data_IF_994565362364
#
_entry.id   IF_994565362364
#
_cell.length_a   1.000
_cell.length_b   1.000
_cell.length_c   1.000
_cell.angle_alpha   90.00
_cell.angle_beta   90.00
_cell.angle_gamma   90.00
#
_symmetry.space_group_name_H-M   'P 1'
#
loop_
_entity.id
_entity.type
_entity.pdbx_description
1 polymer ?
#
# COMPACT_ATOMS: atom_id res chain seq x y z
N UNK A 1 -29.27 18.26 9.45
CA UNK A 1 -28.21 19.44 9.76
C UNK A 1 -28.06 19.44 11.17
N UNK A 2 -26.91 18.99 11.55
CA UNK A 2 -26.33 18.91 12.79
C UNK A 2 -25.92 20.41 12.90
N UNK A 3 -26.88 20.66 14.61
CA UNK A 3 -26.56 22.08 15.29
C UNK A 3 -24.74 22.17 15.68
N UNK A 4 -24.43 23.36 14.65
CA UNK A 4 -23.03 24.03 15.26
C UNK A 4 -23.16 24.26 16.87
N UNK A 5 -22.07 23.97 17.37
CA UNK A 5 -21.59 24.26 18.57
C UNK A 5 -21.95 26.07 18.82
N UNK A 6 -22.15 26.42 20.11
CA UNK A 6 -22.60 27.87 20.57
C UNK A 6 -21.51 28.40 20.31
N UNK A 7 -21.30 29.90 19.88
CA UNK A 7 -20.84 30.40 19.46
C UNK A 7 -19.42 30.02 18.12
N UNK A 8 -20.31 29.57 17.30
CA UNK A 8 -19.33 28.70 15.75
C UNK A 8 -20.31 29.23 14.90
N UNK A 9 -19.61 29.98 14.03
CA UNK A 9 -20.05 30.10 12.96
C UNK A 9 -20.06 29.60 11.81
N UNK A 10 -20.92 29.34 10.67
CA UNK A 10 -20.90 28.62 9.43
C UNK A 10 -20.55 29.39 8.25
N UNK A 11 -19.40 29.54 7.63
CA UNK A 11 -18.57 30.43 6.48
C UNK A 11 -18.30 29.76 5.76
N UNK A 12 -18.05 30.56 4.05
CA UNK A 12 -17.42 29.65 3.30
C UNK A 12 -15.96 30.32 3.49
N UNK A 13 -14.68 29.45 2.19
CA UNK A 13 -13.66 29.78 2.64
C UNK A 13 -13.56 30.74 1.60
N UNK A 14 -14.00 31.53 0.93
CA UNK A 14 -13.93 33.09 0.57
C UNK A 14 -14.35 33.88 1.25
N UNK A 15 -14.94 33.75 2.41
CA UNK A 15 -15.28 34.39 3.56
C UNK A 15 -14.37 34.83 4.39
N UNK A 16 -13.06 33.77 4.64
CA UNK A 16 -12.18 33.55 5.81
C UNK A 16 -10.86 34.02 4.87
N UNK A 17 -10.88 34.66 3.34
CA UNK A 17 -9.69 34.96 3.12
C UNK A 17 -9.33 36.12 3.41
N UNK A 18 -7.77 36.69 3.65
CA UNK A 18 -7.66 37.91 3.41
C UNK A 18 -7.96 39.09 2.72
N UNK A 19 -8.09 39.99 2.61
CA UNK A 19 -8.86 41.18 2.07
C UNK A 19 -7.61 41.65 1.08
N UNK A 20 -6.54 41.03 1.33
CA UNK A 20 -5.11 41.39 0.17
C UNK A 20 -5.52 40.66 -1.25
N UNK A 21 -5.09 41.56 -2.41
CA UNK A 21 -5.53 41.13 -3.69
C UNK A 21 -4.77 39.94 -3.78
N UNK A 22 -5.98 38.72 -4.76
CA UNK A 22 -5.32 37.42 -5.51
C UNK A 22 -5.15 36.41 -3.73
N UNK A 23 -5.73 36.67 -2.70
CA UNK A 23 -5.54 36.00 -1.35
C UNK A 23 -6.47 34.31 -1.90
N UNK A 24 -6.96 34.33 -2.81
CA UNK A 24 -7.37 32.98 -3.55
C UNK A 24 -6.53 33.07 -5.36
N UNK A 25 -6.14 32.02 -4.98
CA UNK A 25 -5.46 31.64 -6.69
C UNK A 25 -5.14 30.42 -6.63
N UNK A 26 -5.46 29.88 -7.84
CA UNK A 26 -4.93 28.88 -9.10
C UNK A 26 -3.79 28.95 -9.43
N UNK A 27 -3.00 27.89 -10.04
CA UNK A 27 -1.55 27.95 -10.72
C UNK A 27 -1.84 27.69 -12.20
N UNK A 28 -0.93 28.36 -12.93
CA UNK A 28 -1.04 28.77 -14.33
C UNK A 28 -1.66 27.49 -15.23
N UNK A 29 -2.15 27.35 -15.98
CA UNK A 29 -2.39 26.56 -16.92
C UNK A 29 -1.91 26.73 -17.88
N UNK A 30 -1.95 25.14 -18.52
CA UNK A 30 -1.24 25.47 -20.33
C UNK A 30 0.05 25.79 -20.90
N UNK A 31 0.37 26.75 -21.69
CA UNK A 31 1.66 27.06 -22.43
C UNK A 31 2.72 28.37 -20.77
N UNK A 32 1.36 28.59 -19.97
CA UNK A 32 1.97 29.37 -19.01
C UNK A 32 2.84 29.03 -18.09
N UNK A 33 3.12 27.30 -17.98
CA UNK A 33 4.11 26.37 -16.59
C UNK A 33 4.18 24.81 -18.20
N UNK A 34 4.90 24.76 -18.79
CA UNK A 34 5.28 23.82 -19.70
C UNK A 34 6.56 22.85 -19.14
N UNK A 35 6.57 21.84 -19.08
CA UNK A 35 8.14 20.88 -18.84
C UNK A 35 9.33 21.48 -19.18
N UNK A 36 9.25 22.27 -20.57
CA UNK A 36 10.38 22.89 -20.65
C UNK A 36 11.14 24.70 -19.95
N UNK A 37 10.40 24.54 -18.38
CA UNK A 37 10.28 25.41 -17.87
C UNK A 37 11.04 24.98 -16.77
N UNK A 38 10.83 24.20 -16.02
CA UNK A 38 11.40 23.34 -15.27
C UNK A 38 13.07 23.14 -15.22
N UNK A 39 13.56 23.49 -13.92
CA UNK A 39 15.17 23.81 -13.60
C UNK A 39 15.01 22.48 -12.41
N UNK A 40 16.74 22.49 -12.76
CA UNK A 40 16.68 21.39 -11.51
C UNK A 40 16.85 22.25 -10.47
N UNK A 41 17.01 23.44 -9.99
CA UNK A 41 17.28 24.85 -8.51
C UNK A 41 16.89 25.82 -8.80
N UNK A 42 16.23 26.57 -7.94
CA UNK A 42 15.28 27.79 -7.88
C UNK A 42 14.45 27.71 -6.79
N UNK A 43 13.37 28.93 -7.12
CA UNK A 43 11.82 28.54 -6.85
C UNK A 43 11.14 27.29 -6.83
N UNK A 44 10.29 27.08 -5.97
CA UNK A 44 9.42 26.12 -5.82
C UNK A 44 8.26 25.95 -6.96
N UNK A 45 8.06 25.04 -7.31
CA UNK A 45 6.71 24.67 -7.94
C UNK A 45 5.98 23.61 -6.95
N UNK A 46 5.05 24.25 -6.83
CA UNK A 46 3.46 23.29 -5.56
C UNK A 46 3.10 22.55 -6.64
N UNK A 47 3.15 21.31 -6.49
CA UNK A 47 2.13 20.62 -7.41
C UNK A 47 1.44 19.30 -6.61
N UNK A 48 0.34 18.68 -6.93
CA UNK A 48 -0.55 17.73 -6.79
C UNK A 48 0.00 17.00 -5.95
N UNK A 49 1.52 16.26 -6.05
CA UNK A 49 1.85 15.47 -4.79
C UNK A 49 2.30 15.95 -3.89
N UNK A 50 2.69 17.85 -3.85
CA UNK A 50 3.36 17.86 -2.88
C UNK A 50 2.02 17.84 -1.60
N UNK A 51 0.78 18.21 -1.92
CA UNK A 51 -0.22 18.51 -1.33
C UNK A 51 -0.71 17.01 -0.60
N UNK A 52 -0.60 16.64 0.69
CA UNK A 52 -0.98 15.45 1.74
C UNK A 52 -2.47 15.80 2.11
N UNK A 53 -2.42 14.63 3.17
CA UNK A 53 -3.92 14.75 4.04
C UNK A 53 -3.12 15.41 5.31
N UNK A 54 -3.95 17.18 5.54
CA UNK A 54 -3.12 17.77 6.15
C UNK A 54 -1.45 17.83 6.48
N UNK A 55 -0.05 17.15 5.62
CA UNK A 55 1.28 17.26 5.45
C UNK A 55 1.10 17.67 4.25
N UNK A 56 2.52 18.58 4.12
CA UNK A 56 2.83 18.68 2.82
C UNK A 56 4.18 18.28 2.77
N UNK A 57 4.42 17.31 1.47
CA UNK A 57 5.21 16.48 0.64
C UNK A 57 6.42 17.13 0.65
N UNK A 58 7.54 17.14 0.44
CA UNK A 58 8.78 17.41 -0.05
C UNK A 58 9.29 16.80 -1.24
N UNK A 59 8.25 16.84 -2.35
CA UNK A 59 8.66 16.67 -3.81
C UNK A 59 9.05 17.78 -4.54
N UNK A 60 10.31 17.97 -4.61
CA UNK A 60 10.73 19.06 -5.55
C UNK A 60 10.92 18.93 -6.56
N UNK A 61 10.63 20.22 -6.95
CA UNK A 61 10.31 20.46 -8.52
C UNK A 61 10.22 22.60 -8.52
N UNK A 62 11.51 22.83 -9.21
CA UNK A 62 12.08 24.04 -9.74
C UNK A 62 11.65 24.84 -11.17
N UNK A 63 11.64 26.24 -10.58
CA UNK A 63 11.31 27.05 -11.86
C UNK A 63 12.47 28.28 -11.62
N UNK A 64 13.17 28.73 -13.31
CA UNK A 64 13.87 29.73 -12.94
C UNK A 64 13.76 31.02 -12.01
N UNK A 65 14.35 31.90 -11.43
CA UNK A 65 13.55 33.06 -11.04
C UNK A 65 12.61 34.19 -11.88
N UNK A 66 13.30 34.51 -13.02
CA UNK A 66 12.71 34.77 -13.89
C UNK A 66 11.22 34.86 -14.15
N UNK A 67 11.18 33.45 -14.48
CA UNK A 67 9.83 32.51 -14.66
C UNK A 67 9.08 33.05 -13.52
N UNK A 68 9.43 32.69 -12.17
CA UNK A 68 8.83 33.01 -10.88
C UNK A 68 8.57 34.22 -10.89
N UNK A 69 8.93 35.46 -11.43
CA UNK A 69 8.69 36.84 -11.60
C UNK A 69 7.57 37.15 -12.07
N UNK A 70 7.55 36.16 -13.29
CA UNK A 70 5.92 36.74 -14.17
C UNK A 70 5.28 35.80 -13.68
N UNK A 71 5.23 34.80 -12.77
CA UNK A 71 4.11 33.56 -12.28
C UNK A 71 3.90 34.39 -10.71
N UNK A 72 4.38 35.43 -10.51
CA UNK A 72 4.10 35.90 -8.98
C UNK A 72 3.12 36.43 -8.76
N UNK A 73 1.92 36.05 -9.49
CA UNK A 73 0.62 36.34 -9.27
C UNK A 73 -0.16 35.02 -8.23
N UNK A 74 0.97 34.01 -8.63
CA UNK A 74 0.48 32.25 -8.31
C UNK A 74 1.36 31.82 -6.89
N UNK A 75 2.01 33.31 -6.18
CA UNK A 75 2.95 33.03 -4.95
C UNK A 75 2.41 32.18 -4.13
N UNK A 76 3.36 31.26 -3.72
CA UNK A 76 2.97 30.81 -2.26
C UNK A 76 3.61 31.29 -0.78
N UNK A 77 3.27 31.67 0.11
CA UNK A 77 4.01 31.50 1.50
C UNK A 77 3.40 31.13 2.60
N UNK A 78 4.68 30.78 3.56
CA UNK A 78 4.37 29.88 4.88
C UNK A 78 3.25 30.34 5.19
N UNK A 79 2.53 29.48 5.83
CA UNK A 79 0.88 29.48 6.46
C UNK A 79 -0.15 29.76 5.67
N UNK A 80 0.05 30.25 3.65
CA UNK A 80 -0.96 29.58 3.21
C UNK A 80 -1.64 28.23 3.19
N UNK A 81 -2.60 28.02 2.83
CA UNK A 81 -3.72 26.87 2.91
C UNK A 81 -3.63 26.67 1.27
N UNK A 82 -3.10 24.97 0.95
CA UNK A 82 -2.63 24.56 -0.18
C UNK A 82 -4.05 23.51 -0.26
N UNK A 83 -4.71 23.60 -1.79
CA UNK A 83 -5.94 22.96 -1.96
C UNK A 83 -5.45 21.87 -2.74
N UNK A 84 -5.69 20.72 -2.92
CA UNK A 84 -5.39 19.36 -4.36
C UNK A 84 -7.20 19.35 -4.64
N UNK A 85 -7.09 19.88 -6.26
CA UNK A 85 -8.27 20.19 -6.79
C UNK A 85 -8.47 18.96 -7.72
N UNK A 86 -7.48 17.98 -7.67
CA UNK A 86 -7.85 16.43 -8.66
C UNK A 86 -7.43 15.72 -7.55
N UNK A 87 -7.73 14.01 -8.09
CA UNK A 87 -7.56 13.49 -7.09
C UNK A 87 -8.64 12.41 -6.51
N UNK A 88 -8.05 11.10 -6.13
CA UNK A 88 -9.19 10.49 -5.75
C UNK A 88 -9.90 10.62 -4.60
N UNK A 89 -9.42 11.27 -3.58
CA UNK A 89 -10.22 11.84 -2.59
C UNK A 89 -10.18 13.22 -2.21
N UNK A 90 -11.38 13.73 -2.69
CA UNK A 90 -11.36 15.25 -2.65
C UNK A 90 -12.42 16.27 -1.73
N UNK A 91 -12.10 17.16 -1.31
CA UNK A 91 -10.52 18.25 -1.28
C UNK A 91 -9.49 17.63 -0.47
N UNK A 92 -8.36 17.92 -0.45
CA UNK A 92 -6.93 17.27 -0.11
C UNK A 92 -6.42 18.76 0.06
N UNK A 93 -6.43 19.05 1.82
CA UNK A 93 -5.25 20.22 2.08
C UNK A 93 -4.18 19.95 2.76
N UNK A 94 -3.61 20.70 2.55
CA UNK A 94 -2.01 21.30 3.69
C UNK A 94 -1.76 22.63 4.18
N UNK A 95 -1.19 23.14 4.71
CA UNK A 95 -0.40 24.34 5.22
C UNK A 95 0.84 24.40 4.57
N UNK A 96 1.46 25.06 4.01
CA UNK A 96 2.61 25.38 3.15
C UNK A 96 3.79 25.44 4.26
N UNK A 97 4.70 24.59 4.63
CA UNK A 97 6.09 25.19 5.88
C UNK A 97 6.35 25.98 5.84
N UNK A 98 7.20 26.46 6.94
CA UNK A 98 8.04 27.83 6.99
C UNK A 98 9.35 27.79 6.25
N UNK A 99 9.79 26.39 5.44
CA UNK A 99 10.76 26.30 5.20
C UNK A 99 10.78 26.31 3.67
N UNK A 100 9.35 26.55 2.92
CA UNK A 100 9.20 26.15 1.51
C UNK A 100 9.90 27.05 0.99
N UNK A 101 10.20 28.52 1.33
CA UNK A 101 11.39 29.78 0.27
C UNK A 101 10.26 29.89 -0.80
N UNK A 102 10.74 30.82 -1.67
CA UNK A 102 10.10 31.47 -2.75
C UNK A 102 9.10 29.80 -3.74
N UNK A 103 8.30 30.23 -3.69
CA UNK A 103 7.17 29.05 -4.53
C UNK A 103 6.14 29.55 -5.06
N UNK A 104 5.73 28.99 -6.36
CA UNK A 104 4.11 29.29 -6.91
C UNK A 104 3.39 27.96 -6.98
N UNK A 105 1.79 28.16 -6.83
CA UNK A 105 1.30 26.65 -6.74
C UNK A 105 0.97 26.41 -8.37
N UNK A 106 0.65 25.14 -8.91
CA UNK A 106 0.77 24.28 -10.44
C UNK A 106 -0.92 24.77 -10.58
N UNK A 107 -1.52 24.71 -11.94
CA UNK A 107 -2.66 23.94 -12.11
C UNK A 107 -3.26 22.87 -11.39
N UNK A 108 -4.60 22.67 -10.67
CA UNK A 108 -5.25 21.90 -10.02
C UNK A 108 -4.73 21.89 -8.79
N UNK A 109 -4.09 23.08 -8.40
CA UNK A 109 -3.82 23.38 -6.65
C UNK A 109 -3.92 24.83 -6.30
N UNK A 110 -4.96 24.46 -5.42
CA UNK A 110 -5.41 26.38 -5.36
C UNK A 110 -4.29 26.51 -3.86
N UNK A 111 -4.05 27.77 -3.64
CA UNK A 111 -3.77 28.67 -2.72
C UNK A 111 -5.07 29.40 -2.13
N UNK A 112 -5.00 29.17 -0.75
CA UNK A 112 -6.05 30.57 -0.14
C UNK A 112 -4.61 30.90 1.11
N UNK A 113 -4.83 32.27 1.50
CA UNK A 113 -3.90 33.25 2.11
C UNK A 113 -5.09 33.52 3.01
N UNK A 114 -5.44 32.90 4.38
CA UNK A 114 -6.04 33.85 5.23
C UNK A 114 -6.18 34.87 6.21
N UNK A 115 -7.00 35.24 7.00
CA UNK A 115 -7.20 36.32 7.61
C UNK A 115 -5.96 35.78 9.03
N UNK A 116 -5.68 36.89 9.79
CA UNK A 116 -5.00 36.66 10.87
C UNK A 116 -5.72 36.01 12.17
N UNK A 117 -6.97 36.03 11.63
CA UNK A 117 -8.36 35.41 13.04
C UNK A 117 -8.53 33.96 12.39
N UNK A 118 -7.92 33.44 11.59
CA UNK A 118 -8.38 31.80 11.34
C UNK A 118 -7.09 30.88 11.28
N UNK A 119 -7.00 29.85 11.98
CA UNK A 119 -5.49 29.09 11.99
C UNK A 119 -5.25 28.30 10.98
N UNK A 120 -4.44 28.46 9.97
CA UNK A 120 -4.66 27.60 8.49
C UNK A 120 -4.63 26.32 8.99
N UNK A 121 -4.15 25.46 10.01
CA UNK A 121 -4.04 24.11 10.47
C UNK A 121 -5.71 23.67 10.50
N UNK A 122 -6.53 24.67 11.43
CA UNK A 122 -7.50 23.93 11.40
C UNK A 122 -8.35 24.49 10.32
N UNK A 123 -8.08 24.96 9.03
CA UNK A 123 -8.73 25.29 7.82
C UNK A 123 -8.33 23.50 7.17
N UNK A 124 -7.17 23.63 6.98
CA UNK A 124 -6.37 22.55 6.15
C UNK A 124 -7.28 20.99 6.94
N UNK A 125 -7.19 20.74 8.39
CA UNK A 125 -8.01 19.75 9.17
C UNK A 125 -9.50 19.75 8.86
N UNK A 126 -10.13 20.51 8.88
CA UNK A 126 -11.61 20.82 8.55
C UNK A 126 -11.99 19.92 7.04
N UNK A 127 -10.97 20.43 5.84
CA UNK A 127 -11.00 20.55 4.77
C UNK A 127 -10.74 18.85 4.47
N UNK A 128 -9.85 18.18 5.27
CA UNK A 128 -9.49 16.78 5.26
C UNK A 128 -10.73 16.10 5.83
N UNK A 129 -11.52 16.29 6.64
CA UNK A 129 -12.71 15.81 7.67
C UNK A 129 -13.74 15.21 6.37
N UNK A 130 -13.90 14.03 7.33
CA UNK A 130 -15.33 13.30 6.15
C UNK A 130 -16.42 14.14 5.72
N UNK A 131 -17.33 15.00 7.10
CA UNK A 131 -18.15 15.86 6.81
C UNK A 131 -17.95 16.61 5.34
N UNK A 132 -17.10 17.26 5.50
CA UNK A 132 -16.64 18.75 4.08
C UNK A 132 -16.77 17.81 3.05
N UNK A 133 -15.77 16.28 3.07
CA UNK A 133 -15.67 15.40 2.00
C UNK A 133 -16.78 15.09 1.36
N UNK A 134 -17.86 14.63 2.30
CA UNK A 134 -18.88 14.26 1.99
C UNK A 134 -19.94 15.35 1.44
N UNK A 135 -19.89 16.75 2.01
CA UNK A 135 -20.57 17.83 1.14
C UNK A 135 -19.49 17.96 0.02
N UNK A 136 -18.75 17.95 -0.33
CA UNK A 136 -17.84 18.31 -1.49
C UNK A 136 -18.53 17.23 -2.64
N UNK A 137 -18.97 16.04 -2.37
CA UNK A 137 -19.20 15.14 -3.37
C UNK A 137 -20.16 15.66 -4.30
N UNK A 138 -21.16 16.13 -3.87
CA UNK A 138 -21.88 16.80 -5.22
C UNK A 138 -21.58 18.18 -6.62
N UNK A 139 -20.22 18.16 -5.54
CA UNK A 139 -19.15 19.03 -6.73
C UNK A 139 -18.37 18.66 -7.09
N UNK A 140 -18.01 17.74 -7.05
CA UNK A 140 -17.07 16.61 -7.99
C UNK A 140 -17.59 16.33 -9.05
N UNK A 141 -16.72 16.55 -10.25
CA UNK A 141 -17.01 16.51 -11.28
C UNK A 141 -16.02 15.55 -12.48
N UNK A 142 -16.06 14.39 -12.95
CA UNK A 142 -15.34 13.68 -14.16
C UNK A 142 -15.07 12.10 -13.41
N UNK A 143 -15.04 11.34 -14.96
CA UNK A 143 -15.51 9.79 -14.77
C UNK A 143 -13.83 9.30 -14.87
N UNK A 144 -13.06 8.61 -13.84
CA UNK A 144 -11.49 8.43 -13.89
C UNK A 144 -10.34 9.10 -13.09
N UNK A 145 -11.21 10.53 -13.03
CA UNK A 145 -10.21 11.52 -13.19
C UNK A 145 -10.90 12.79 -12.13
N UNK A 146 -11.57 12.64 -10.41
CA UNK A 146 -12.81 13.57 -9.99
C UNK A 146 -11.90 14.88 -10.24
N UNK A 147 -12.61 15.88 -10.41
CA UNK A 147 -11.91 17.56 -10.06
C UNK A 147 -12.85 18.06 -9.48
N UNK A 148 -12.51 18.90 -8.77
CA UNK A 148 -12.78 20.20 -8.42
C UNK A 148 -12.46 21.44 -8.99
N UNK A 149 -13.62 22.69 -8.94
CA UNK A 149 -12.88 23.88 -10.03
C UNK A 149 -12.89 25.07 -8.63
N UNK A 150 -12.04 25.73 -9.05
CA UNK A 150 -12.03 26.68 -7.56
C UNK A 150 -13.13 27.42 -7.61
N UNK A 151 -14.14 27.50 -7.94
CA UNK A 151 -15.14 28.28 -7.79
C UNK A 151 -16.22 27.38 -7.09
N UNK A 152 -15.88 26.25 -7.28
CA UNK A 152 -16.84 25.57 -6.03
C UNK A 152 -16.05 25.08 -4.68
N UNK A 153 -14.46 25.17 -4.74
CA UNK A 153 -13.97 25.03 -3.50
C UNK A 153 -13.93 26.39 -2.37
N UNK A 154 -13.76 27.51 -3.17
CA UNK A 154 -14.24 28.71 -2.59
C UNK A 154 -15.53 29.05 -2.04
N UNK A 155 -16.88 28.32 -2.23
CA UNK A 155 -18.28 28.03 -1.54
C UNK A 155 -17.97 27.06 -0.53
N UNK A 156 -17.18 26.39 -0.44
CA UNK A 156 -17.09 25.05 0.54
C UNK A 156 -17.52 25.62 2.10
N UNK A 157 -18.60 25.25 2.83
CA UNK A 157 -19.01 25.79 3.79
C UNK A 157 -18.69 25.07 5.16
N UNK A 158 -17.77 25.80 5.79
CA UNK A 158 -16.80 24.94 6.82
C UNK A 158 -17.52 25.55 8.16
N UNK A 159 -17.69 24.72 9.42
CA UNK A 159 -17.80 25.45 11.35
C UNK A 159 -16.07 26.12 11.09
N UNK A 160 -16.82 27.01 11.58
CA UNK A 160 -15.75 28.60 12.23
C UNK A 160 -15.84 28.90 13.90
N UNK A 161 -15.04 28.23 14.75
CA UNK A 161 -15.25 28.58 16.06
C UNK A 161 -14.28 29.81 16.05
N UNK A 162 -14.30 30.80 17.38
CA UNK A 162 -13.12 31.70 17.85
C UNK A 162 -11.63 31.36 17.60
N UNK A 163 -10.95 31.94 17.27
CA UNK A 163 -9.54 31.81 17.58
C UNK A 163 -8.79 30.81 18.28
N UNK A 164 -9.08 31.18 19.45
CA UNK A 164 -8.57 30.74 20.80
C UNK A 164 -9.08 29.26 20.49
N UNK A 165 -10.11 29.04 20.46
CA UNK A 165 -10.87 27.90 20.33
C UNK A 165 -10.48 26.64 19.16
N UNK A 166 -10.29 27.32 17.70
CA UNK A 166 -9.14 26.75 16.78
C UNK A 166 -7.90 26.34 17.09
N UNK A 167 -7.34 27.25 17.92
CA UNK A 167 -5.91 27.15 18.41
C UNK A 167 -6.07 25.89 19.41
N UNK A 168 -6.95 25.56 20.10
CA UNK A 168 -6.87 24.27 21.13
C UNK A 168 -7.33 23.24 20.19
N UNK A 169 -8.00 23.23 19.51
CA UNK A 169 -8.97 21.99 18.03
C UNK A 169 -7.42 21.62 17.61
N UNK A 170 -6.68 23.06 16.79
CA UNK A 170 -5.65 21.92 16.72
C UNK A 170 -4.44 21.27 16.98
N UNK A 171 -4.20 21.87 18.23
CA UNK A 171 -3.11 21.52 19.39
C UNK A 171 -3.79 19.89 19.86
N UNK A 172 -4.98 19.47 19.75
CA UNK A 172 -5.18 18.16 20.44
C UNK A 172 -5.28 16.92 19.04
N UNK A 173 -5.82 18.00 18.03
CA UNK A 173 -5.74 17.24 17.08
C UNK A 173 -3.99 16.72 16.35
N UNK A 174 -3.11 17.87 16.66
CA UNK A 174 -1.66 17.06 16.66
C UNK A 174 -1.06 16.26 17.73
N UNK A 175 -1.55 16.06 18.40
CA UNK A 175 -1.13 15.37 20.00
C UNK A 175 -1.68 14.12 19.66
N UNK A 176 -2.98 13.95 19.41
CA UNK A 176 -3.57 12.30 18.92
C UNK A 176 -2.64 11.92 17.40
N UNK A 177 -2.92 12.82 16.42
CA UNK A 177 -2.36 12.35 15.57
C UNK A 177 -0.62 12.19 15.65
N UNK A 178 0.10 12.34 16.13
CA UNK A 178 1.37 12.18 16.49
C UNK A 178 1.71 10.68 17.42
N UNK A 179 0.61 10.45 18.87
CA UNK A 179 0.29 9.25 18.66
C UNK A 179 0.08 7.98 17.87
N UNK A 180 -0.73 8.64 17.12
CA UNK A 180 -1.36 7.68 15.50
C UNK A 180 -0.47 7.55 14.77
N UNK A 181 0.90 8.62 14.31
CA UNK A 181 2.28 8.74 13.70
C UNK A 181 3.25 7.42 14.12
N UNK A 182 3.26 7.45 15.30
CA UNK A 182 4.03 6.52 16.24
C UNK A 182 3.97 5.30 16.53
N UNK A 183 2.76 4.71 16.74
CA UNK A 183 1.66 3.76 16.60
C UNK A 183 2.13 3.07 14.93
N UNK A 184 1.95 3.71 13.96
CA UNK A 184 2.07 3.61 12.17
C UNK A 184 3.68 3.39 11.82
N UNK A 185 4.34 3.58 12.87
CA UNK A 185 6.04 3.47 12.70
C UNK A 185 6.49 2.06 13.44
N UNK A 186 5.43 2.01 14.47
CA UNK A 186 5.62 0.71 15.11
C UNK A 186 5.54 -0.44 14.09
N UNK A 187 4.06 0.04 13.65
CA UNK A 187 3.60 -1.39 12.86
C UNK A 187 4.31 -1.67 11.49
N UNK A 188 4.91 -0.89 10.93
CA UNK A 188 5.61 -0.65 9.46
C UNK A 188 6.86 -1.90 10.38
N UNK A 189 7.76 -1.44 11.53
CA UNK A 189 8.74 -1.75 11.85
C UNK A 189 8.27 -3.89 12.56
N UNK A 190 6.86 -3.98 12.95
CA UNK A 190 6.74 -4.94 13.17
C UNK A 190 6.44 -5.81 11.85
N UNK A 191 6.05 -5.21 11.05
CA UNK A 191 6.13 -6.34 9.44
C UNK A 191 7.43 -6.31 8.98
N UNK A 192 8.18 -5.72 8.87
CA UNK A 192 9.72 -6.01 8.51
C UNK A 192 10.16 -7.43 9.51
N UNK A 193 9.62 -7.43 10.83
CA UNK A 193 10.23 -8.09 11.50
C UNK A 193 9.91 -9.66 11.40
N UNK A 194 8.22 -9.84 11.03
CA UNK A 194 7.72 -10.40 10.28
C UNK A 194 8.04 -11.20 9.22
N UNK A 195 8.07 -10.42 8.11
CA UNK A 195 8.92 -10.97 6.76
C UNK A 195 10.44 -11.38 7.19
N UNK A 196 11.03 -11.23 8.08
CA UNK A 196 12.92 -11.48 8.88
C UNK A 196 12.16 -12.43 9.22
N UNK A 197 11.27 -13.14 9.95
CA UNK A 197 11.65 -14.39 11.20
C UNK A 197 10.92 -15.05 9.58
N UNK A 198 9.70 -14.79 9.04
CA UNK A 198 9.26 -15.74 7.84
C UNK A 198 10.49 -16.22 7.01
N UNK A 199 11.10 -15.36 6.40
CA UNK A 199 12.53 -15.86 5.95
C UNK A 199 13.61 -16.96 6.61
N UNK A 200 13.78 -16.21 7.83
CA UNK A 200 14.58 -17.49 8.96
C UNK A 200 13.86 -18.71 8.98
N UNK A 201 12.31 -18.59 9.42
CA UNK A 201 11.72 -20.09 9.53
C UNK A 201 11.61 -20.99 7.97
N UNK A 202 11.91 -20.38 7.08
CA UNK A 202 12.25 -20.99 5.59
C UNK A 202 13.49 -21.48 5.34
N UNK A 203 14.12 -20.90 5.66
CA UNK A 203 15.80 -21.09 5.75
C UNK A 203 16.27 -22.74 6.96
N UNK A 204 16.08 -21.86 7.85
CA UNK A 204 16.34 -22.71 9.04
C UNK A 204 15.60 -23.84 8.92
N UNK A 205 14.64 -23.90 8.47
CA UNK A 205 13.91 -25.59 8.02
C UNK A 205 13.95 -26.41 7.09
N UNK A 206 14.26 -25.50 5.94
CA UNK A 206 15.17 -26.59 4.69
C UNK A 206 16.43 -26.80 4.63
N UNK A 207 17.21 -25.92 5.58
CA UNK A 207 18.79 -26.26 5.48
C UNK A 207 19.55 -26.43 4.17
N UNK A 208 19.20 -24.96 3.70
CA UNK A 208 19.53 -25.04 2.34
C UNK A 208 20.62 -24.70 2.06
N UNK A 209 21.49 -23.69 3.40
CA UNK A 209 22.85 -23.41 3.00
C UNK A 209 23.65 -23.97 3.89
N UNK A 210 23.46 -24.84 4.96
CA UNK A 210 24.06 -25.77 5.81
C UNK A 210 23.46 -26.98 6.13
N UNK A 211 23.12 -27.72 4.79
CA UNK A 211 22.56 -29.11 4.93
C UNK A 211 23.41 -29.86 6.23
N UNK A 212 22.25 -30.36 6.89
CA UNK A 212 23.30 -31.59 7.81
C UNK A 212 23.97 -32.84 7.43
N UNK A 213 25.24 -33.36 7.69
CA UNK A 213 26.27 -34.77 6.86
C UNK A 213 25.21 -35.89 6.93
N UNK A 214 24.08 -36.29 7.14
CA UNK A 214 23.42 -37.05 7.28
C UNK A 214 22.22 -37.10 5.68
N UNK A 215 22.34 -35.92 5.19
CA UNK A 215 21.26 -35.75 4.27
C UNK A 215 22.06 -36.23 3.24
N UNK A 216 20.93 -36.81 2.43
CA UNK A 216 21.50 -36.49 0.92
C UNK A 216 21.84 -35.34 0.06
N UNK A 217 22.89 -34.86 -0.54
CA UNK A 217 23.34 -33.71 -1.24
C UNK A 217 22.88 -33.92 -2.90
N UNK A 218 21.52 -33.61 -2.92
CA UNK A 218 21.41 -33.76 -4.45
C UNK A 218 21.27 -33.10 -5.56
N UNK A 219 20.89 -32.83 -6.67
CA UNK A 219 19.94 -31.46 -7.40
C UNK A 219 18.55 -31.72 -7.30
N UNK A 220 18.14 -30.35 -7.82
CA UNK A 220 17.18 -30.96 -8.40
C UNK A 220 16.12 -31.85 -9.48
N UNK A 221 17.14 -32.07 -10.60
CA UNK A 221 16.46 -33.26 -11.09
C UNK A 221 16.47 -34.71 -10.31
N UNK A 222 17.81 -34.96 -9.25
CA UNK A 222 17.93 -35.78 -8.73
C UNK A 222 16.17 -36.26 -7.65
N UNK A 223 15.61 -34.89 -7.61
CA UNK A 223 14.98 -35.17 -6.28
C UNK A 223 13.19 -34.81 -6.84
N UNK A 224 13.12 -34.51 -8.44
CA UNK A 224 12.18 -35.01 -9.47
C UNK A 224 12.22 -34.27 -10.83
N UNK A 225 11.16 -35.02 -11.23
CA UNK A 225 11.07 -33.98 -12.75
C UNK A 225 10.74 -32.68 -13.14
N UNK A 226 11.40 -32.19 -13.72
CA UNK A 226 11.16 -30.75 -14.75
C UNK A 226 11.15 -30.48 -15.93
N UNK A 227 9.78 -29.88 -16.10
CA UNK A 227 9.36 -29.70 -17.08
C UNK A 227 9.05 -28.13 -17.35
N UNK A 228 8.82 -27.43 -18.44
CA UNK A 228 8.23 -26.23 -19.48
C UNK A 228 6.76 -26.97 -19.60
N UNK A 229 5.97 -25.53 -19.47
CA UNK A 229 4.60 -25.89 -19.82
C UNK A 229 4.51 -25.47 -21.47
N UNK A 230 3.47 -25.57 -22.01
CA UNK A 230 2.81 -25.63 -23.25
C UNK A 230 3.00 -24.04 -23.53
N UNK A 231 3.84 -23.94 -24.51
CA UNK A 231 3.79 -22.46 -25.38
C UNK A 231 2.59 -21.50 -25.69
N UNK A 232 2.53 -20.58 -25.38
CA UNK A 232 0.97 -19.20 -25.76
C UNK A 232 1.50 -19.03 -27.50
N UNK A 233 0.36 -19.26 -28.11
CA UNK A 233 0.43 -18.89 -29.68
C UNK A 233 -1.05 -17.85 -29.91
N UNK A 234 -1.29 -17.36 -30.51
CA UNK A 234 -2.11 -16.48 -31.09
C UNK A 234 -3.35 -18.06 -31.83
N UNK A 235 -2.59 -19.07 -32.41
CA UNK A 235 -3.24 -19.73 -32.94
C UNK A 235 -4.19 -20.45 -31.94
N UNK A 236 -3.88 -20.49 -30.62
CA UNK A 236 -4.61 -21.23 -29.72
C UNK A 236 -5.97 -21.05 -29.11
N UNK A 237 -5.93 -19.14 -29.50
CA UNK A 237 -7.08 -18.29 -28.75
C UNK A 237 -8.37 -19.02 -28.64
N UNK A 238 -8.73 -19.87 -29.68
CA UNK A 238 -9.66 -20.39 -30.03
C UNK A 238 -9.27 -21.90 -30.77
N UNK A 239 -10.51 -23.10 -30.51
CA UNK A 239 -10.56 -24.22 -30.92
C UNK A 239 -11.53 -25.03 -30.33
N UNK A 240 -11.62 -26.72 -30.79
CA UNK A 240 -12.49 -27.57 -30.11
C UNK A 240 -12.17 -27.77 -28.67
N UNK A 241 -10.73 -27.79 -28.72
CA UNK A 241 -10.68 -28.13 -26.90
C UNK A 241 -9.80 -27.22 -26.39
N UNK A 242 -10.64 -26.28 -25.84
CA UNK A 242 -10.60 -25.27 -24.76
C UNK A 242 -10.39 -25.81 -23.34
N UNK A 243 -8.98 -25.59 -23.13
CA UNK A 243 -8.50 -25.91 -21.75
C UNK A 243 -8.06 -24.82 -21.03
N UNK A 244 -8.42 -24.73 -19.30
CA UNK A 244 -7.74 -23.80 -18.60
C UNK A 244 -6.51 -23.99 -18.36
N UNK A 245 -5.36 -22.80 -18.45
CA UNK A 245 -3.85 -22.68 -17.82
C UNK A 245 -3.31 -21.66 -17.00
N UNK A 246 -2.47 -21.59 -16.13
CA UNK A 246 -1.87 -21.03 -15.13
C UNK A 246 -0.69 -20.64 -16.04
N UNK A 247 -0.27 -19.03 -15.53
CA UNK A 247 0.77 -18.23 -16.00
C UNK A 247 1.30 -17.92 -14.90
N UNK A 248 2.65 -16.68 -15.24
CA UNK A 248 3.55 -16.30 -14.14
C UNK A 248 2.35 -15.09 -13.51
N UNK A 249 1.40 -14.73 -14.11
CA UNK A 249 0.59 -14.02 -13.59
C UNK A 249 -0.42 -14.69 -12.49
N UNK A 250 -0.66 -15.75 -12.60
CA UNK A 250 -1.31 -16.81 -11.53
C UNK A 250 -0.37 -17.48 -10.01
N UNK A 251 0.64 -17.16 -10.32
CA UNK A 251 1.93 -17.43 -9.20
C UNK A 251 2.47 -16.86 -8.29
N UNK A 252 1.73 -16.84 -6.75
CA UNK A 252 2.55 -15.72 -5.90
C UNK A 252 3.01 -16.98 -4.98
N UNK A 253 4.05 -16.63 -4.30
CA UNK A 253 4.79 -17.16 -3.01
C UNK A 253 3.79 -18.12 -2.57
N UNK A 254 4.14 -19.53 -2.26
CA UNK A 254 3.04 -20.09 -1.42
C UNK A 254 1.45 -20.33 -1.88
N UNK A 255 1.09 -19.56 -2.83
CA UNK A 255 -0.13 -19.44 -3.46
C UNK A 255 -0.38 -19.00 -5.16
N UNK A 256 -1.25 -20.00 -5.03
CA UNK A 256 -2.05 -19.86 -7.01
C UNK A 256 -3.19 -18.83 -6.75
N UNK A 257 -3.59 -17.64 -8.02
CA UNK A 257 -4.53 -17.04 -7.67
C UNK A 257 -5.02 -17.34 -8.90
N UNK A 258 -6.69 -17.43 -8.65
CA UNK A 258 -7.31 -18.49 -10.08
C UNK A 258 -8.84 -17.46 -10.13
N UNK A 259 -8.57 -16.09 -10.03
CA UNK A 259 -9.21 -15.30 -10.74
C UNK A 259 -9.49 -14.76 -12.32
N UNK A 260 -7.75 -15.01 -12.31
CA UNK A 260 -7.92 -15.03 -14.10
C UNK A 260 -6.98 -15.75 -14.75
N UNK A 261 -7.72 -17.00 -14.85
CA UNK A 261 -7.49 -18.33 -15.65
C UNK A 261 -7.80 -18.09 -17.22
N UNK A 262 -6.68 -18.03 -17.79
CA UNK A 262 -7.49 -17.94 -19.65
C UNK A 262 -7.05 -19.46 -19.85
N UNK A 263 -7.90 -19.88 -21.27
CA UNK A 263 -7.59 -20.65 -21.48
C UNK A 263 -7.54 -20.66 -23.09
N UNK A 264 -6.45 -21.79 -23.64
CA UNK A 264 -6.16 -21.97 -24.87
C UNK A 264 -6.85 -23.43 -25.24
N UNK A 265 -6.36 -23.83 -26.83
CA UNK A 265 -6.89 -25.13 -27.22
C UNK A 265 -5.57 -25.71 -27.18
N UNK A 266 -5.75 -27.38 -26.89
CA UNK A 266 -4.99 -28.10 -26.53
C UNK A 266 -5.19 -29.47 -26.81
N UNK A 267 -4.51 -30.21 -27.77
CA UNK A 267 -4.75 -31.44 -28.23
C UNK A 267 -4.96 -32.66 -26.35
N UNK A 268 -5.74 -33.77 -26.97
CA UNK A 268 -5.05 -34.86 -25.59
C UNK A 268 -3.87 -34.80 -25.47
N UNK A 269 -2.66 -35.08 -26.44
CA UNK A 269 -1.61 -35.31 -26.01
C UNK A 269 -1.26 -34.27 -25.19
N UNK A 270 -1.19 -33.01 -25.64
CA UNK A 270 -0.66 -31.94 -24.79
C UNK A 270 -1.33 -31.96 -23.73
N UNK A 271 -2.53 -32.07 -23.51
CA UNK A 271 -3.44 -32.27 -22.02
C UNK A 271 -2.77 -33.19 -21.15
N UNK A 272 -2.60 -34.35 -21.62
CA UNK A 272 -1.81 -35.61 -21.13
C UNK A 272 -0.75 -35.25 -20.40
N UNK A 273 0.30 -34.38 -21.07
CA UNK A 273 1.64 -33.83 -21.04
C UNK A 273 1.39 -32.69 -19.59
N UNK A 274 0.61 -31.70 -20.25
CA UNK A 274 1.01 -30.43 -19.30
C UNK A 274 -0.42 -29.98 -18.38
N UNK A 275 -1.13 -31.42 -18.17
CA UNK A 275 -2.25 -30.93 -17.09
C UNK A 275 -1.15 -31.07 -15.84
N UNK A 276 -2.08 -30.35 -14.58
CA UNK A 276 -1.22 -29.83 -13.34
C UNK A 276 -1.70 -31.25 -12.38
N UNK A 277 -0.76 -31.90 -11.74
CA UNK A 277 -1.50 -33.06 -10.34
C UNK A 277 -1.16 -32.65 -9.41
N UNK A 278 -2.08 -32.67 -8.55
CA UNK A 278 -2.10 -32.37 -6.70
C UNK A 278 -0.56 -32.83 -6.48
N UNK A 279 -0.07 -31.68 -5.55
CA UNK A 279 1.65 -31.83 -4.93
C UNK A 279 2.73 -31.01 -6.86
N UNK A 280 2.26 -30.54 -7.36
CA UNK A 280 3.33 -30.22 -8.67
C UNK A 280 3.40 -28.72 -8.25
N UNK A 281 4.86 -28.60 -8.07
CA UNK A 281 5.15 -27.21 -7.87
C UNK A 281 5.55 -26.42 -8.89
N UNK A 282 4.71 -24.98 -8.72
CA UNK A 282 5.62 -24.48 -10.02
C UNK A 282 6.29 -23.36 -9.77
N UNK A 283 6.82 -22.81 -10.43
CA UNK A 283 7.84 -21.42 -10.84
C UNK A 283 7.84 -20.98 -11.49
N UNK A 284 8.16 -19.14 -11.06
CA UNK A 284 8.39 -18.50 -12.34
C UNK A 284 9.24 -18.78 -13.35
N UNK A 285 9.63 -18.75 -14.30
CA UNK A 285 10.53 -18.92 -15.46
C UNK A 285 10.93 -17.73 -15.73
N UNK A 286 10.24 -16.74 -15.95
CA UNK A 286 10.56 -15.39 -16.18
C UNK A 286 9.99 -14.36 -15.20
N UNK A 287 10.86 -13.25 -14.52
CA UNK A 287 10.50 -12.37 -13.40
C UNK A 287 11.32 -11.42 -13.31
N UNK A 288 10.87 -10.20 -12.86
CA UNK A 288 11.63 -9.36 -12.28
C UNK A 288 12.66 -9.84 -11.04
N UNK A 289 14.23 -9.53 -10.54
CA UNK A 289 14.89 -10.29 -9.97
C UNK A 289 14.31 -11.03 -8.92
N UNK A 290 13.70 -9.91 -8.13
CA UNK A 290 13.42 -10.25 -6.52
C UNK A 290 12.46 -11.63 -6.39
N UNK A 291 11.90 -11.80 -7.67
CA UNK A 291 10.62 -12.94 -7.65
C UNK A 291 10.79 -13.77 -8.77
N UNK A 292 11.98 -13.99 -9.21
CA UNK A 292 12.26 -15.25 -10.25
C UNK A 292 12.56 -16.63 -9.40
N UNK A 293 12.00 -17.65 -10.49
CA UNK A 293 11.35 -18.63 -9.47
C UNK A 293 10.82 -18.68 -8.39
N UNK A 294 9.72 -17.55 -8.01
CA UNK A 294 8.54 -17.90 -6.79
C UNK A 294 8.18 -18.79 -7.11
N UNK A 295 7.68 -19.56 -6.37
CA UNK A 295 7.40 -20.84 -6.37
C UNK A 295 5.99 -21.39 -5.44
N UNK A 296 4.84 -21.71 -6.15
CA UNK A 296 3.45 -21.89 -5.49
C UNK A 296 3.52 -23.91 -5.96
N UNK A 297 2.99 -24.39 -4.53
CA UNK A 297 2.45 -25.91 -4.78
C UNK A 297 0.93 -25.76 -5.91
N UNK A 298 0.44 -26.75 -6.48
CA UNK A 298 -1.02 -27.13 -6.97
C UNK A 298 -1.37 -28.10 -6.20
N UNK A 299 -2.24 -27.41 -5.51
CA UNK A 299 -3.18 -27.69 -4.49
C UNK A 299 -4.85 -28.95 -5.41
N UNK A 300 -4.93 -29.37 -6.60
CA UNK A 300 -5.85 -29.32 -6.91
C UNK A 300 -7.01 -28.05 -7.38
N UNK A 301 -6.44 -26.55 -7.51
CA UNK A 301 -7.43 -25.84 -7.55
C UNK A 301 -6.62 -24.76 -8.69
N UNK A 302 -7.15 -24.49 -9.68
CA UNK A 302 -8.18 -24.21 -10.24
C UNK A 302 -8.16 -25.81 -10.82
N UNK A 303 -9.61 -26.68 -10.78
CA UNK A 303 -9.33 -27.94 -11.32
C UNK A 303 -9.26 -28.35 -12.51
N UNK A 304 -8.73 -29.41 -12.85
CA UNK A 304 -8.63 -29.27 -14.46
C UNK A 304 -7.88 -28.81 -15.56
N UNK A 305 -6.51 -27.95 -14.87
CA UNK A 305 -5.73 -26.49 -15.14
C UNK A 305 -4.14 -27.38 -15.64
N UNK A 306 -4.12 -26.77 -16.76
CA UNK A 306 -2.33 -27.04 -17.45
C UNK A 306 -1.80 -25.55 -17.02
N UNK A 307 -0.61 -25.75 -17.48
CA UNK A 307 0.25 -24.31 -17.48
C UNK A 307 0.91 -23.85 -18.86
N UNK A 308 1.39 -22.50 -19.20
CA UNK A 308 2.25 -22.78 -19.77
C UNK A 308 4.04 -22.56 -19.62
N UNK A 309 4.64 -22.34 -20.80
CA UNK A 309 6.03 -22.14 -20.93
C UNK A 309 6.57 -20.86 -20.36
N UNK A 310 5.86 -19.84 -19.40
CA UNK A 310 6.38 -18.91 -18.87
C UNK A 310 6.45 -19.68 -17.00
N UNK A 311 6.06 -21.13 -16.70
CA UNK A 311 6.35 -21.24 -15.54
C UNK A 311 7.01 -22.90 -15.83
N UNK A 312 8.00 -23.52 -15.03
CA UNK A 312 8.46 -24.41 -14.29
C UNK A 312 7.61 -25.38 -13.56
N UNK A 313 7.52 -26.46 -14.03
CA UNK A 313 6.85 -27.17 -13.10
C UNK A 313 7.97 -28.52 -12.96
N UNK A 314 8.18 -28.67 -11.19
CA UNK A 314 8.39 -29.45 -11.07
C UNK A 314 7.23 -30.42 -9.93
N UNK A 315 7.85 -31.47 -10.52
CA UNK A 315 6.76 -33.32 -10.09
C UNK A 315 8.09 -33.77 -8.78
N UNK A 316 7.54 -34.24 -7.63
CA UNK A 316 8.55 -34.39 -6.94
C UNK A 316 8.74 -36.70 -7.00
N UNK A 317 9.47 -36.96 -6.89
CA UNK A 317 9.74 -38.22 -6.71
C UNK A 317 8.46 -38.73 -5.16
N UNK A 318 8.78 -40.24 -5.46
CA UNK A 318 7.85 -41.18 -4.57
C UNK A 318 8.92 -40.74 -3.08
N UNK A 319 10.23 -40.33 -3.24
CA UNK A 319 10.63 -40.42 -1.91
C UNK A 319 11.07 -38.49 -1.18
N UNK A 320 9.98 -37.66 -2.08
CA UNK A 320 10.21 -36.49 -1.80
C UNK A 320 8.57 -36.17 -1.48
N UNK A 321 8.77 -35.11 -0.58
CA UNK A 321 7.07 -34.71 0.11
C UNK A 321 7.06 -33.12 -1.00
N UNK A 322 6.48 -32.90 -1.63
CA UNK A 322 5.75 -32.19 -2.23
C UNK A 322 5.91 -30.98 -1.66
N UNK A 323 5.17 -30.41 -0.15
CA UNK A 323 5.53 -29.70 0.76
C UNK A 323 6.88 -29.44 0.63
N UNK A 324 8.31 -30.50 1.31
CA UNK A 324 9.17 -29.94 1.19
C UNK A 324 10.01 -29.29 0.16
N UNK A 325 9.64 -29.79 -0.99
CA UNK A 325 10.08 -29.31 -2.38
C UNK A 325 10.03 -27.93 -2.24
N UNK A 326 8.52 -27.21 -2.05
CA UNK A 326 7.86 -25.89 -1.82
C UNK A 326 8.69 -25.51 -0.60
N UNK A 327 9.09 -25.89 0.47
CA UNK A 327 9.85 -24.98 1.57
C UNK A 327 11.63 -25.05 0.86
N UNK A 328 12.24 -26.05 -0.02
CA UNK A 328 13.06 -25.56 -0.66
C UNK A 328 13.13 -24.20 -1.80
N UNK A 329 12.24 -24.62 -2.15
CA UNK A 329 12.62 -23.51 -3.24
C UNK A 329 12.08 -22.26 -3.06
N UNK A 330 11.14 -22.49 -1.53
CA UNK A 330 10.89 -20.82 -1.16
C UNK A 330 12.48 -20.24 -0.24
N UNK A 331 13.18 -21.02 -0.09
CA UNK A 331 14.40 -20.75 1.09
C UNK A 331 15.31 -20.03 -0.36
N UNK A 332 15.40 -20.93 -1.68
CA UNK A 332 16.44 -20.32 -2.73
C UNK A 332 16.11 -19.39 -3.17
N UNK A 333 14.20 -19.01 -2.94
CA UNK A 333 13.54 -17.50 -3.52
C UNK A 333 14.34 -16.39 -2.62
N UNK A 334 14.07 -16.40 -1.15
CA UNK A 334 14.37 -15.96 -0.37
C UNK A 334 16.32 -15.29 0.12
N UNK A 335 16.60 -16.76 -0.33
CA UNK A 335 18.29 -16.85 -0.51
C UNK A 335 18.87 -16.01 -1.60
N UNK A 336 17.92 -15.73 -2.74
CA UNK A 336 18.30 -15.36 -4.54
C UNK A 336 19.29 -16.02 -4.95
N UNK A 337 18.98 -17.64 -4.61
CA UNK A 337 19.71 -18.59 -4.86
C UNK A 337 19.74 -18.97 -6.93
N UNK A 338 18.63 -18.84 -7.05
CA UNK A 338 17.72 -18.91 -8.46
C UNK A 338 18.61 -17.55 -9.23
N UNK A 339 19.08 -16.49 -8.66
CA UNK A 339 19.38 -15.42 -9.55
C UNK A 339 21.72 -15.91 -10.17
N UNK A 340 21.62 -16.99 -9.05
CA UNK A 340 23.03 -17.23 -9.28
C UNK A 340 22.72 -17.99 -11.30
N UNK A 341 21.93 -18.82 -11.37
CA UNK A 341 21.23 -19.22 -12.51
C UNK A 341 20.89 -18.57 -13.64
N UNK A 342 20.51 -17.11 -13.58
CA UNK A 342 19.94 -16.44 -13.86
C UNK A 342 20.40 -15.67 -14.83
N UNK A 343 19.47 -15.13 -16.50
CA UNK A 343 20.14 -14.75 -17.52
C UNK A 343 19.15 -13.18 -17.48
N UNK A 344 20.01 -12.38 -17.36
CA UNK A 344 19.41 -10.95 -17.27
C UNK A 344 19.11 -10.10 -18.44
N UNK A 345 18.01 -9.79 -18.78
CA UNK A 345 17.51 -9.19 -20.66
C UNK A 345 16.71 -7.82 -20.07
N UNK A 346 17.23 -6.67 -20.38
CA UNK A 346 16.58 -5.69 -19.88
C UNK A 346 16.52 -5.45 -18.55
N UNK A 347 15.23 -6.00 -17.96
CA UNK A 347 14.72 -5.87 -16.68
C UNK A 347 13.98 -6.98 -16.29
N UNK A 348 14.23 -8.37 -17.08
CA UNK A 348 13.72 -9.45 -16.66
C UNK A 348 14.79 -10.37 -16.25
N UNK A 349 14.97 -11.11 -15.48
CA UNK A 349 15.50 -12.25 -15.37
C UNK A 349 14.91 -13.87 -15.68
N UNK A 350 15.55 -14.76 -16.07
CA UNK A 350 15.10 -15.94 -16.76
C UNK A 350 15.97 -17.28 -15.94
N UNK A 351 14.97 -18.23 -15.67
CA UNK A 351 15.66 -19.38 -14.85
C UNK A 351 15.39 -20.38 -16.12
N UNK A 352 16.55 -20.84 -16.32
CA UNK A 352 15.82 -21.99 -17.77
C UNK A 352 15.55 -23.58 -17.11
N UNK A 353 14.78 -24.03 -17.67
CA UNK A 353 14.64 -25.69 -16.60
C UNK A 353 15.61 -25.87 -16.46
N UNK A 354 16.91 -26.24 -17.92
CA UNK A 354 18.01 -27.05 -17.45
C UNK A 354 19.03 -25.84 -16.44
N UNK A 355 19.34 -25.18 -16.20
CA UNK A 355 19.73 -24.85 -15.34
C UNK A 355 19.02 -24.79 -13.67
N UNK A 356 18.21 -24.48 -13.94
CA UNK A 356 16.86 -25.13 -12.71
C UNK A 356 17.00 -26.56 -12.18
N UNK A 357 17.45 -27.65 -13.23
CA UNK A 357 18.00 -29.08 -12.64
C UNK A 357 19.17 -29.20 -11.76
N UNK A 358 20.21 -28.05 -11.93
CA UNK A 358 21.63 -28.39 -11.30
C UNK A 358 21.15 -27.91 -10.26
N UNK A 359 20.08 -26.93 -9.63
CA UNK A 359 20.56 -26.04 -8.39
C UNK A 359 20.35 -27.35 -7.04
N UNK A 360 20.90 -27.40 -6.14
CA UNK A 360 21.18 -27.68 -5.18
C UNK A 360 19.77 -28.27 -4.80
N UNK A 361 19.71 -29.52 -4.22
CA UNK A 361 18.41 -29.70 -3.39
C UNK A 361 18.86 -30.72 -2.20
N UNK A 362 18.86 -30.16 -0.97
CA UNK A 362 18.93 -31.86 0.05
C UNK A 362 17.76 -32.45 0.16
N UNK A 363 18.08 -33.42 0.65
CA UNK A 363 17.34 -34.68 0.82
C UNK A 363 17.41 -34.96 2.49
N UNK A 364 16.56 -34.69 3.30
CA UNK A 364 16.21 -35.73 4.41
C UNK A 364 15.76 -36.72 4.36
N UNK A 365 16.00 -38.11 5.03
CA UNK A 365 14.85 -39.00 5.23
C UNK A 365 13.27 -38.44 5.28
N UNK A 366 12.43 -39.19 4.67
CA UNK A 366 11.21 -39.32 4.00
C UNK A 366 9.96 -38.29 5.87
N UNK A 367 10.31 -39.04 6.96
CA UNK A 367 9.74 -38.55 7.82
C UNK A 367 10.39 -37.41 9.03
N UNK A 368 11.32 -37.12 8.41
CA UNK A 368 12.31 -35.62 9.16
C UNK A 368 11.93 -34.93 7.97
N UNK A 369 11.25 -34.84 6.70
CA UNK A 369 10.98 -34.21 5.68
C UNK A 369 9.56 -33.60 5.77
N UNK A 370 8.81 -34.48 6.34
CA UNK A 370 7.76 -34.20 7.01
C UNK A 370 7.49 -33.87 8.59
N UNK A 371 8.29 -33.93 9.11
CA UNK A 371 8.43 -33.04 10.59
C UNK A 371 8.84 -31.80 10.39
N UNK A 372 9.62 -31.30 9.77
CA UNK A 372 10.06 -30.03 8.82
C UNK A 372 9.48 -29.21 8.55
N UNK A 373 8.76 -29.39 7.70
CA UNK A 373 7.31 -29.10 6.97
C UNK A 373 6.42 -28.83 8.13
N UNK A 374 5.99 -29.77 8.98
CA UNK A 374 4.77 -29.68 9.71
C UNK A 374 5.26 -28.50 10.66
N UNK A 375 6.26 -28.36 11.31
CA UNK A 375 7.34 -27.44 12.12
C UNK A 375 6.72 -26.14 11.31
N UNK A 376 7.95 -25.96 10.17
CA UNK A 376 7.93 -24.79 9.61
C UNK A 376 6.59 -24.26 9.19
N UNK A 377 5.15 -25.09 9.06
CA UNK A 377 3.71 -24.28 8.82
C UNK A 377 3.21 -23.99 9.86
N UNK A 378 3.11 -24.35 10.95
CA UNK A 378 2.95 -24.42 12.43
C UNK A 378 3.65 -23.09 12.46
N UNK A 379 5.09 -22.60 12.72
CA UNK A 379 5.34 -21.43 12.81
C UNK A 379 5.04 -19.93 11.86
N UNK A 380 5.01 -20.50 10.53
CA UNK A 380 4.44 -19.38 9.72
C UNK A 380 2.90 -19.24 9.93
N UNK A 381 2.09 -19.98 10.03
CA UNK A 381 0.63 -19.68 10.60
C UNK A 381 0.94 -18.46 11.93
N UNK A 382 1.79 -19.14 12.20
CA UNK A 382 2.30 -17.99 13.45
C UNK A 382 2.26 -16.29 13.16
N UNK A 383 3.20 -16.42 12.15
CA UNK A 383 3.39 -15.48 11.23
C UNK A 383 2.42 -14.53 10.61
N UNK A 384 1.65 -15.44 9.81
CA UNK A 384 0.03 -14.94 9.42
C UNK A 384 -0.47 -14.57 10.13
N UNK A 385 -0.72 -14.90 11.67
CA UNK A 385 -1.69 -14.35 12.53
C UNK A 385 -1.04 -12.85 12.55
N UNK A 386 -0.03 -12.77 12.89
CA UNK A 386 0.66 -11.45 13.14
C UNK A 386 0.24 -10.48 12.21
N UNK A 387 0.74 -10.99 10.81
CA UNK A 387 0.27 -9.76 9.90
C UNK A 387 -0.50 -9.85 9.69
N UNK A 388 -1.97 -10.37 10.09
CA UNK A 388 -3.34 -9.78 10.11
C UNK A 388 -3.66 -8.78 11.36
N UNK A 389 -3.04 -8.71 12.15
CA UNK A 389 -3.13 -8.09 13.53
C UNK A 389 -2.28 -6.62 12.91
N UNK A 390 -1.26 -6.88 12.47
CA UNK A 390 -0.89 -5.57 11.84
C UNK A 390 -1.58 -4.54 10.81
N UNK A 391 -2.66 -5.40 9.75
CA UNK A 391 -3.09 -5.19 8.98
C UNK A 391 -4.58 -4.57 9.92
N UNK A 392 -5.08 -5.18 10.74
CA UNK A 392 -5.67 -4.74 11.57
C UNK A 392 -5.78 -3.19 12.30
N UNK A 393 -3.86 -3.46 12.63
CA UNK A 393 -4.18 -2.06 14.21
C UNK A 393 -3.87 -1.21 12.62
N UNK A 394 -3.61 -0.93 11.33
CA UNK A 394 -3.64 0.21 10.50
C UNK A 394 -4.76 0.65 10.06
N UNK A 395 -5.91 -0.16 9.79
CA UNK A 395 -7.33 -0.21 9.88
C UNK A 395 -7.75 0.89 10.47
N UNK A 396 -7.23 0.08 12.19
CA UNK A 396 -7.81 1.34 13.05
C UNK A 396 -7.34 2.55 13.38
N UNK A 397 -5.92 2.98 12.91
CA UNK A 397 -5.21 4.06 13.02
C UNK A 397 -6.46 4.85 11.87
N UNK A 398 -6.56 4.27 10.48
CA UNK A 398 -6.95 5.24 9.55
C UNK A 398 -8.68 5.54 9.97
N UNK A 399 -9.14 4.45 10.64
CA UNK A 399 -10.68 5.12 11.84
C UNK A 399 -10.37 5.82 12.36
N UNK A 400 -8.91 5.80 13.35
CA UNK A 400 -9.12 6.72 14.48
C UNK A 400 -8.93 8.51 13.69
N UNK A 401 -8.21 8.56 13.12
CA UNK A 401 -7.45 9.74 12.42
C UNK A 401 -9.07 10.27 12.02
N UNK A 402 -9.81 9.37 11.26
CA UNK A 402 -10.74 10.51 10.54
C UNK A 402 -12.05 10.59 11.79
N UNK A 403 -12.41 9.79 13.10
CA UNK A 403 -13.26 10.17 14.01
C UNK A 403 -12.66 11.29 14.54
N UNK A 404 -11.26 11.71 15.33
CA UNK A 404 -10.40 12.96 15.58
C UNK A 404 -11.04 13.93 14.67
N UNK A 405 -10.86 13.75 13.35
CA UNK A 405 -11.28 15.08 12.70
C UNK A 405 -12.65 15.32 12.87
N UNK A 406 -14.05 14.24 12.99
CA UNK A 406 -15.17 14.16 13.14
C UNK A 406 -15.50 14.68 14.42
N UNK A 407 -14.42 14.53 15.73
CA UNK A 407 -15.03 15.36 17.01
C UNK A 407 -14.21 16.78 16.63
N UNK A 408 -13.52 16.70 16.34
CA UNK A 408 -13.00 18.22 16.32
C UNK A 408 -13.93 19.26 15.93
N UNK A 409 -14.79 18.66 14.81
CA UNK A 409 -15.73 19.66 14.13
C UNK A 409 -16.94 19.72 14.48
N UNK A 410 -17.65 18.63 15.56
CA UNK A 410 -18.40 18.80 16.25
C UNK A 410 -18.26 19.48 17.46
N UNK A 411 -17.38 20.36 17.84
CA UNK A 411 -16.64 20.55 19.30
C UNK A 411 -16.52 19.49 20.14
N UNK A 412 -16.40 18.11 20.23
CA UNK A 412 -16.41 17.50 21.04
C UNK A 412 -14.97 16.88 21.39
N UNK A 413 -13.93 17.02 20.64
CA UNK A 413 -12.79 16.68 20.79
C UNK A 413 -11.81 17.34 21.94
N UNK A 414 -12.49 18.58 22.32
CA UNK A 414 -12.03 19.56 23.04
C UNK A 414 -13.30 19.56 24.30
N UNK A 415 -12.95 18.83 25.74
CA UNK A 415 -13.54 19.45 26.96
C UNK A 415 -13.95 21.06 26.87
N UNK A 416 -15.06 21.29 26.85
CA UNK A 416 -15.70 22.47 27.90
C UNK A 416 -15.78 22.53 29.01
N UNK A 417 -14.90 24.43 29.58
CA UNK A 417 -14.77 23.88 30.84
C UNK A 417 -16.32 23.62 31.84
N UNK A 418 -16.97 23.56 31.41
CA UNK A 418 -17.87 22.74 31.94
C UNK A 418 -18.33 21.40 32.04
N UNK A 419 -17.56 20.79 31.64
CA UNK A 419 -17.40 18.93 30.95
C UNK A 419 -16.42 18.48 31.59
N UNK A 420 -15.52 18.57 32.72
CA UNK A 420 -13.82 18.16 33.21
C UNK A 420 -14.19 16.98 33.74
N UNK A 421 -15.46 16.57 34.32
CA UNK A 421 -15.62 15.26 34.98
C UNK A 421 -16.20 14.03 33.96
N UNK A 422 -16.44 14.52 33.13
CA UNK A 422 -17.40 13.34 31.97
C UNK A 422 -16.33 12.37 31.24
N UNK A 423 -15.43 13.36 30.39
CA UNK A 423 -14.25 12.65 29.67
C UNK A 423 -13.11 11.97 29.98
N UNK A 424 -12.97 12.18 31.65
CA UNK A 424 -12.13 10.69 31.99
C UNK A 424 -12.59 9.77 32.12
N UNK A 425 -14.00 9.39 32.24
CA UNK A 425 -15.00 7.95 32.50
C UNK A 425 -15.24 7.27 31.57
N UNK A 426 -14.96 8.21 30.38
CA UNK A 426 -14.82 7.49 28.92
C UNK A 426 -13.70 6.50 28.31
N UNK A 427 -12.69 7.53 28.71
CA UNK A 427 -11.04 6.66 28.37
C UNK A 427 -10.87 6.04 29.37
N UNK A 428 -11.65 5.96 30.53
CA UNK A 428 -11.58 4.83 31.66
C UNK A 428 -12.69 3.56 31.40
N UNK A 429 -13.50 3.91 30.62
CA UNK A 429 -14.45 2.67 30.16
C UNK A 429 -13.75 2.30 29.25
N UNK A 430 -12.99 2.62 28.52
CA UNK A 430 -12.23 2.22 27.24
C UNK A 430 -11.09 0.81 27.36
N UNK A 431 -10.36 1.63 28.44
CA UNK A 431 -9.40 0.95 28.87
C UNK A 431 -9.68 -0.41 29.42
N UNK A 432 -11.01 -0.29 30.64
CA UNK A 432 -11.09 -1.47 31.50
C UNK A 432 -12.17 -2.41 30.72
N UNK A 433 -12.81 -1.89 29.39
CA UNK A 433 -13.85 -2.61 28.25
C UNK A 433 -12.71 -3.47 27.77
N UNK A 434 -11.32 -3.56 27.53
CA UNK A 434 -10.87 -3.89 27.15
C UNK A 434 -9.88 -5.47 27.98
N UNK A 435 -10.01 -5.24 29.40
CA UNK A 435 -9.34 -5.91 30.36
C UNK A 435 -10.37 -7.31 30.85
N UNK A 436 -11.79 -6.98 30.77
CA UNK A 436 -12.68 -7.63 31.41
C UNK A 436 -12.90 -9.04 30.07
N UNK A 437 -12.30 -9.01 28.95
CA UNK A 437 -12.31 -9.90 27.99
C UNK A 437 -11.00 -10.69 28.30
N UNK A 438 -10.51 -10.53 28.73
CA UNK A 438 -9.03 -11.54 28.85
C UNK A 438 -9.20 -12.26 29.85
N UNK A 439 -10.09 -11.89 30.97
CA UNK A 439 -10.42 -12.76 32.68
C UNK A 439 -11.27 -13.56 32.45
N UNK A 440 -12.53 -13.77 31.26
CA UNK A 440 -13.03 -15.27 31.20
C UNK A 440 -12.67 -16.11 30.35
N UNK A 441 -11.50 -15.82 29.94
CA UNK A 441 -10.73 -17.58 28.45
C UNK A 441 -9.84 -18.09 29.57
N UNK A 442 -9.81 -17.94 30.98
CA UNK A 442 -9.22 -18.79 31.71
C UNK A 442 -9.15 -19.55 32.97
N UNK A 443 -10.87 -19.56 33.24
CA UNK A 443 -11.50 -20.45 33.65
C UNK A 443 -12.98 -21.34 33.10
N UNK A 444 -12.10 -22.48 31.94
CA UNK A 444 -13.49 -23.36 31.90
C UNK A 444 -12.62 -24.51 31.29
#
# INVERSE_FOLDING_TARGET
VTKLPPGWAEVSLEDIAATSPRSITDGPFGSNLKTEHYTTEGPRVVRLQNIGDGTFRDDQSHISDERYLRLRAHDVKPGDVLVAALGEVLPRACVAPPWLGPAIVKADCFRFRLRDDVNPHFVAAVLNSPQVRSAARSEIAGVGRPRMNLGKVRKLSIPLPPIAEQDRIVAAIEEHFSHLDAAEVALWSAERRIRALEKSIITDASSTLTPPQHWKNATVADAGTVSLGLQRSPKRHSGPNMRPYLRVANVFEDRLDDNDVMSMDMTDAEWERYRLRDGDVLLNEGQSPEFLGRPAIYRGRPPDTAFTNSLIRFRANEDIDPEWALLVFRSHLHNRRFMRESQITTNIAHLSAGRFKTVEFPIPPLDEQQARVADARLRLEGCARLRAEVAAGRRRSAILRRSVLAAALSGRLILRDQDQGAGSRLLDRAATGSMAKEGTARAS
#
